data_IF_538217035708
#
_entry.id   IF_538217035708
#
_cell.length_a   1.000
_cell.length_b   1.000
_cell.length_c   1.000
_cell.angle_alpha   90.00
_cell.angle_beta   90.00
_cell.angle_gamma   90.00
#
_symmetry.space_group_name_H-M   'P 1'
#
loop_
_entity.id
_entity.type
_entity.pdbx_description
1 polymer ?
#
# COMPACT_ATOMS: atom_id res chain seq x y z
N UNK A 1 -13.57 15.44 -25.67
CA UNK A 1 -13.34 14.67 -24.65
C UNK A 1 -14.73 14.86 -23.80
N UNK A 2 -15.06 14.04 -23.36
CA UNK A 2 -16.69 13.59 -22.55
C UNK A 2 -15.23 13.05 -21.34
N UNK A 3 -15.84 14.09 -20.21
CA UNK A 3 -15.20 13.11 -19.11
C UNK A 3 -15.46 12.23 -17.85
N UNK A 4 -14.65 11.17 -17.87
CA UNK A 4 -14.59 9.81 -17.32
C UNK A 4 -15.01 10.63 -15.72
N UNK A 5 -16.27 10.50 -15.62
CA UNK A 5 -16.39 10.91 -14.05
C UNK A 5 -15.19 9.92 -13.10
N UNK A 6 -14.61 11.09 -11.83
CA UNK A 6 -13.71 10.15 -11.05
C UNK A 6 -14.45 9.21 -11.05
N UNK A 7 -13.43 7.88 -10.94
CA UNK A 7 -14.23 7.04 -10.33
C UNK A 7 -13.10 6.96 -8.71
N UNK A 8 -14.69 7.39 -7.74
CA UNK A 8 -14.79 7.32 -6.79
C UNK A 8 -14.97 6.06 -6.21
N UNK A 9 -13.85 6.11 -4.90
CA UNK A 9 -14.11 4.65 -4.26
C UNK A 9 -15.10 4.71 -3.98
N UNK A 10 -16.09 4.03 -3.30
CA UNK A 10 -17.30 3.60 -2.31
C UNK A 10 -16.21 3.83 -0.96
N UNK A 11 -17.14 3.51 -0.13
CA UNK A 11 -16.63 3.26 1.56
C UNK A 11 -15.48 1.46 1.51
N UNK A 12 -15.27 1.59 0.81
CA UNK A 12 -14.37 0.29 0.85
C UNK A 12 -13.11 0.56 0.73
N UNK A 13 -12.29 0.16 1.23
CA UNK A 13 -10.34 -0.12 0.83
C UNK A 13 -10.05 -0.31 -0.62
N UNK A 14 -10.89 -0.11 -1.54
CA UNK A 14 -10.69 -0.97 -2.81
C UNK A 14 -11.56 0.11 -3.98
N UNK A 15 -10.70 0.39 -4.78
CA UNK A 15 -11.10 1.77 -5.88
C UNK A 15 -11.10 0.60 -7.39
N UNK A 16 -12.08 1.03 -7.74
CA UNK A 16 -12.30 0.21 -9.52
C UNK A 16 -11.35 1.79 -10.14
N UNK A 17 -10.40 1.03 -11.17
CA UNK A 17 -9.46 1.66 -11.91
C UNK A 17 -9.97 1.10 -13.11
N UNK A 18 -10.01 2.06 -14.57
CA UNK A 18 -10.66 1.88 -15.67
C UNK A 18 -10.54 0.47 -15.98
N UNK A 19 -9.28 -0.15 -16.15
CA UNK A 19 -8.86 -1.95 -16.14
C UNK A 19 -10.09 -3.06 -15.93
N UNK A 20 -10.58 -2.88 -14.71
CA UNK A 20 -11.06 -3.51 -13.89
C UNK A 20 -12.21 -3.12 -13.16
N UNK A 21 -12.80 -1.92 -13.51
CA UNK A 21 -13.97 -1.28 -13.47
C UNK A 21 -15.18 -1.63 -14.09
N UNK A 22 -16.25 -2.32 -12.61
CA UNK A 22 -17.36 -3.29 -13.30
C UNK A 22 -18.73 -2.94 -12.80
N UNK A 23 -19.88 -2.01 -12.57
CA UNK A 23 -20.62 -1.67 -11.84
C UNK A 23 -21.78 -3.01 -11.50
N UNK A 24 -21.51 -3.92 -12.23
CA UNK A 24 -22.31 -5.10 -12.00
C UNK A 24 -21.89 -6.48 -10.96
N UNK A 25 -20.60 -6.06 -10.44
CA UNK A 25 -19.70 -6.29 -9.62
C UNK A 25 -19.74 -5.75 -8.17
N UNK A 26 -19.62 -6.93 -6.95
CA UNK A 26 -20.15 -6.15 -5.82
C UNK A 26 -18.26 -5.04 -5.63
N UNK A 27 -18.70 -3.70 -4.88
CA UNK A 27 -17.48 -3.16 -4.86
C UNK A 27 -16.83 -2.02 -6.06
N UNK A 28 -18.05 -2.37 -7.11
CA UNK A 28 -17.94 -2.08 -8.35
C UNK A 28 -16.25 -2.66 -9.03
N UNK A 29 -15.78 -4.32 -8.83
CA UNK A 29 -14.65 -4.27 -9.54
C UNK A 29 -14.56 -5.57 -9.81
N UNK A 30 -14.26 -5.85 -11.09
CA UNK A 30 -13.86 -7.49 -11.72
C UNK A 30 -12.91 -7.98 -11.27
N UNK A 31 -12.34 -8.93 -9.94
CA UNK A 31 -11.55 -9.01 -9.77
C UNK A 31 -10.44 -10.27 -10.88
N UNK A 32 -11.19 -10.92 -11.49
CA UNK A 32 -10.86 -11.78 -13.00
C UNK A 32 -10.40 -10.84 -13.90
N UNK A 33 -10.48 -9.83 -13.95
CA UNK A 33 -9.35 -8.63 -14.96
C UNK A 33 -8.09 -8.72 -14.92
N UNK A 34 -7.41 -8.76 -16.18
CA UNK A 34 -6.43 -8.76 -16.01
C UNK A 34 -5.63 -7.49 -16.84
N UNK A 35 -4.38 -7.07 -15.12
CA UNK A 35 -3.96 -5.85 -15.44
C UNK A 35 -2.45 -5.65 -16.82
N UNK A 36 -3.48 -4.64 -17.65
CA UNK A 36 -2.66 -4.51 -19.02
C UNK A 36 -1.33 -3.98 -18.70
N UNK A 37 -0.59 -3.46 -17.50
CA UNK A 37 0.32 -2.54 -17.16
C UNK A 37 0.94 -3.35 -16.22
N UNK A 38 0.76 -4.70 -15.99
CA UNK A 38 1.79 -5.86 -15.68
C UNK A 38 0.89 -6.88 -14.28
N UNK A 39 1.46 -7.08 -13.64
CA UNK A 39 1.05 -7.92 -12.32
C UNK A 39 1.07 -6.82 -10.92
N UNK A 40 0.05 -6.97 -10.04
CA UNK A 40 0.38 -7.10 -8.43
C UNK A 40 1.32 -7.92 -7.62
N UNK A 41 2.04 -7.29 -6.84
CA UNK A 41 3.06 -8.14 -5.87
C UNK A 41 1.47 -8.76 -4.89
N UNK A 42 1.42 -9.60 -4.86
CA UNK A 42 0.55 -10.33 -3.31
C UNK A 42 1.15 -9.83 -2.07
N UNK A 43 0.19 -9.36 -1.32
CA UNK A 43 0.96 -8.91 -0.09
C UNK A 43 1.51 -7.40 0.20
N UNK A 44 1.42 -7.00 -1.42
CA UNK A 44 2.45 -5.12 -0.85
C UNK A 44 1.57 -4.75 -2.35
N UNK A 45 1.22 -3.71 -1.83
CA UNK A 45 0.86 -2.54 -2.70
C UNK A 45 1.91 -1.92 -3.88
N UNK A 46 2.23 -2.89 -4.38
CA UNK A 46 3.34 -3.28 -5.59
C UNK A 46 2.95 -3.33 -6.84
N UNK A 47 2.72 -2.47 -7.76
CA UNK A 47 2.76 -3.12 -9.41
C UNK A 47 4.36 -3.44 -9.62
N UNK A 48 4.37 -4.83 -10.43
CA UNK A 48 5.39 -5.09 -11.45
C UNK A 48 4.94 -5.37 -12.64
N UNK A 49 5.52 -3.82 -13.88
CA UNK A 49 5.67 -3.68 -14.57
C UNK A 49 5.87 -5.04 -15.56
N UNK A 50 5.03 -5.12 -16.67
CA UNK A 50 5.45 -6.54 -17.50
C UNK A 50 6.22 -6.83 -18.86
N UNK A 51 6.54 -5.04 -19.21
CA UNK A 51 7.23 -5.03 -20.65
C UNK A 51 7.79 -3.78 -21.22
N UNK A 52 8.17 -3.04 -20.37
CA UNK A 52 8.65 -1.54 -20.41
C UNK A 52 10.02 -0.91 -20.29
N UNK A 53 10.28 -1.87 -18.84
CA UNK A 53 11.34 -1.41 -18.08
C UNK A 53 12.01 -2.98 -17.91
N UNK A 54 13.39 -2.44 -17.71
CA UNK A 54 14.66 -3.79 -17.85
C UNK A 54 14.58 -3.88 -16.24
N UNK A 55 15.20 -5.26 -16.53
CA UNK A 55 14.63 -6.49 -15.18
C UNK A 55 15.35 -5.52 -14.08
N UNK A 56 16.85 -5.20 -14.26
CA UNK A 56 17.32 -4.27 -13.21
C UNK A 56 17.23 -3.14 -12.51
N UNK A 57 16.31 -2.29 -13.30
CA UNK A 57 15.44 -0.95 -12.67
C UNK A 57 13.97 -1.66 -11.88
N UNK A 58 13.39 -2.64 -12.56
CA UNK A 58 12.40 -3.17 -11.75
C UNK A 58 12.27 -3.69 -10.66
N UNK A 59 13.72 -4.64 -10.46
CA UNK A 59 14.25 -5.14 -9.28
C UNK A 59 14.45 -4.29 -8.04
N UNK A 60 15.25 -3.13 -8.84
CA UNK A 60 15.25 -2.18 -7.50
C UNK A 60 13.92 -1.34 -7.32
N UNK A 61 13.01 -1.40 -7.85
CA UNK A 61 11.73 -0.55 -8.13
C UNK A 61 11.15 -1.65 -6.98
N UNK A 62 11.33 -2.59 -6.99
CA UNK A 62 10.59 -3.26 -5.90
C UNK A 62 11.02 -4.02 -5.17
N UNK A 63 12.41 -3.72 -4.84
CA UNK A 63 13.22 -3.45 -3.55
C UNK A 63 12.93 -2.59 -2.39
N UNK A 64 12.92 -1.50 -3.40
CA UNK A 64 12.51 -0.03 -2.08
C UNK A 64 10.93 0.32 -2.32
N UNK A 65 10.15 -0.64 -2.95
CA UNK A 65 8.77 -1.05 -2.46
C UNK A 65 8.42 -1.37 -1.73
N UNK A 66 9.02 -2.66 -1.38
CA UNK A 66 9.24 -3.09 -0.02
C UNK A 66 9.84 -3.53 1.62
N UNK A 67 11.27 -2.30 1.07
CA UNK A 67 11.96 -2.43 1.86
C UNK A 67 11.05 -1.57 3.42
N UNK A 68 10.17 -0.86 3.61
CA UNK A 68 9.78 -0.24 4.37
C UNK A 68 8.91 -1.01 5.08
N UNK A 69 8.08 -1.81 4.85
CA UNK A 69 7.38 -2.82 5.41
C UNK A 69 8.49 -3.92 5.98
N UNK A 70 9.89 -3.98 5.51
CA UNK A 70 10.40 -4.82 5.59
C UNK A 70 11.24 -4.26 7.20
N UNK A 71 11.73 -3.05 7.14
CA UNK A 71 11.84 -2.29 7.94
C UNK A 71 11.03 -2.26 9.43
N UNK A 72 9.79 -1.88 9.46
CA UNK A 72 8.57 -1.94 10.19
C UNK A 72 8.63 -4.00 10.70
N UNK A 73 8.42 -4.71 9.89
CA UNK A 73 8.66 -6.13 10.25
C UNK A 73 10.05 -6.61 10.74
N UNK A 74 11.12 -5.88 10.64
CA UNK A 74 12.40 -6.49 11.54
C UNK A 74 12.14 -5.62 12.84
N UNK A 75 11.62 -4.11 13.05
CA UNK A 75 11.46 -3.83 14.67
C UNK A 75 10.32 -4.18 15.65
N UNK A 76 9.50 -4.85 14.79
CA UNK A 76 8.34 -5.69 15.59
C UNK A 76 8.63 -6.70 16.03
N UNK A 77 9.62 -7.77 15.60
CA UNK A 77 10.52 -8.70 15.77
C UNK A 77 11.38 -8.22 16.55
N UNK A 78 12.29 -7.08 17.02
CA UNK A 78 13.28 -7.01 17.35
C UNK A 78 12.45 -6.75 18.50
N UNK A 79 11.35 -5.80 18.70
CA UNK A 79 10.71 -5.39 19.90
C UNK A 79 10.00 -6.79 20.74
N UNK A 80 9.38 -7.57 20.10
CA UNK A 80 9.33 -9.14 20.22
C UNK A 80 10.06 -10.01 20.92
N UNK A 81 11.27 -10.22 20.43
CA UNK A 81 12.59 -10.74 20.85
C UNK A 81 13.25 -10.02 22.11
N UNK A 82 13.00 -8.24 22.05
CA UNK A 82 13.46 -7.73 23.25
C UNK A 82 12.60 -8.17 24.63
N UNK A 83 11.05 -8.42 24.31
CA UNK A 83 9.91 -8.53 25.78
C UNK A 83 10.30 -9.80 26.05
N UNK A 84 10.83 -10.80 25.12
CA UNK A 84 10.96 -12.32 25.51
C UNK A 84 12.19 -13.21 25.94
N UNK A 85 12.93 -11.67 25.62
CA UNK A 85 14.32 -12.47 26.13
C UNK A 85 15.15 -11.37 26.99
N UNK A 86 14.96 -10.35 27.21
CA UNK A 86 15.26 -9.25 28.14
C UNK A 86 14.17 -8.59 28.87
N UNK A 87 13.40 -8.52 28.84
CA UNK A 87 12.20 -8.67 30.23
C UNK A 87 11.67 -7.40 29.71
N UNK A 88 11.54 -6.91 28.55
CA UNK A 88 11.27 -5.21 28.08
C UNK A 88 11.67 -4.82 26.70
N UNK A 89 10.75 -3.69 26.62
CA UNK A 89 10.69 -3.36 25.01
C UNK A 89 11.94 -1.50 25.14
N UNK A 90 13.28 -1.45 24.43
CA UNK A 90 13.69 -0.27 24.59
C UNK A 90 12.61 1.05 24.35
N UNK A 91 13.15 2.16 24.68
CA UNK A 91 12.29 3.32 24.62
C UNK A 91 12.38 3.88 22.81
N UNK A 92 13.06 3.44 22.65
CA UNK A 92 13.56 4.05 21.06
C UNK A 92 12.65 3.08 20.52
N UNK A 93 12.47 1.97 20.48
CA UNK A 93 11.80 0.58 19.78
C UNK A 93 10.14 0.82 20.11
N UNK A 94 9.91 1.27 21.14
CA UNK A 94 8.20 1.26 21.78
C UNK A 94 8.49 2.86 20.79
N UNK A 95 8.74 3.86 20.27
CA UNK A 95 8.41 4.99 20.53
C UNK A 95 8.08 4.99 18.84
N UNK A 96 8.96 4.23 18.38
CA UNK A 96 8.59 3.69 16.63
C UNK A 96 7.90 3.00 16.21
N UNK A 97 6.98 2.03 17.00
CA UNK A 97 6.40 1.18 16.90
C UNK A 97 4.86 2.50 17.16
N UNK A 98 4.96 3.04 18.23
CA UNK A 98 4.01 3.82 18.63
C UNK A 98 3.51 5.07 17.16
N UNK A 99 5.01 5.13 16.86
CA UNK A 99 4.63 6.35 15.87
C UNK A 99 4.04 5.74 14.70
N UNK A 100 4.51 4.29 14.05
CA UNK A 100 4.11 3.71 12.86
C UNK A 100 2.47 3.17 13.42
N UNK A 101 1.83 2.71 14.71
CA UNK A 101 0.81 2.33 14.97
C UNK A 101 -0.05 3.50 14.70
N UNK A 102 0.29 4.54 15.30
CA UNK A 102 -0.79 6.06 15.12
C UNK A 102 -1.22 6.08 13.62
N UNK A 103 0.25 6.46 12.89
CA UNK A 103 0.52 7.00 11.31
C UNK A 103 -0.49 5.98 10.79
N UNK A 104 -0.16 4.39 10.23
CA UNK A 104 -1.20 3.65 9.88
C UNK A 104 -2.61 3.53 10.21
N UNK A 105 -2.64 4.03 11.34
CA UNK A 105 -4.14 3.93 11.76
C UNK A 105 -5.04 4.76 11.25
N UNK A 106 -3.95 5.67 11.56
CA UNK A 106 -4.31 7.51 10.89
C UNK A 106 -5.00 7.40 9.47
N UNK A 107 -3.89 6.62 8.83
CA UNK A 107 -3.65 6.56 7.40
C UNK A 107 -4.63 5.65 6.62
N UNK A 108 -4.97 4.79 7.13
CA UNK A 108 -5.91 3.24 6.54
C UNK A 108 -7.11 3.49 6.96
N UNK A 109 -7.56 4.39 8.28
CA UNK A 109 -8.46 4.07 8.94
C UNK A 109 -9.33 5.49 9.32
N UNK A 110 -8.75 6.66 8.90
CA UNK A 110 -9.15 7.83 9.06
C UNK A 110 -9.00 8.66 7.57
N UNK A 111 -7.51 8.88 6.78
CA UNK A 111 -7.17 9.78 5.61
C UNK A 111 -7.86 9.25 4.21
N UNK A 112 -7.54 7.78 4.04
CA UNK A 112 -8.55 6.86 3.17
C UNK A 112 -9.72 6.78 3.07
N UNK A 113 -10.46 6.40 4.08
CA UNK A 113 -12.13 6.56 4.17
C UNK A 113 -12.37 8.27 3.96
N UNK A 114 -11.79 9.03 4.26
CA UNK A 114 -11.95 10.44 4.18
C UNK A 114 -11.93 10.96 2.49
N UNK A 115 -10.64 10.49 1.97
CA UNK A 115 -10.04 10.89 0.59
C UNK A 115 -10.41 9.86 -0.88
N UNK A 116 -10.90 9.04 -0.65
CA UNK A 116 -11.30 7.86 -1.05
C UNK A 116 -10.82 8.16 -2.82
N UNK A 117 -9.63 8.37 -2.47
CA UNK A 117 -8.78 8.42 -3.83
C UNK A 117 -8.16 7.17 -4.70
N UNK A 118 -8.41 7.07 -6.09
CA UNK A 118 -8.28 5.92 -6.96
C UNK A 118 -6.85 6.38 -7.17
N UNK A 119 -6.07 5.16 -7.44
CA UNK A 119 -4.17 5.16 -7.94
C UNK A 119 -4.29 5.61 -9.21
N UNK A 120 -3.51 5.71 -10.05
CA UNK A 120 -3.47 6.24 -11.16
C UNK A 120 -3.53 5.34 -12.15
N UNK A 121 -4.24 5.42 -13.39
CA UNK A 121 -4.65 4.63 -14.07
C UNK A 121 -3.78 3.05 -14.84
N UNK A 122 -2.87 3.20 -14.66
CA UNK A 122 -1.50 2.86 -15.28
C UNK A 122 -0.93 1.77 -13.95
N UNK A 123 -1.49 1.73 -12.71
CA UNK A 123 -1.53 0.85 -11.31
C UNK A 123 -2.02 -0.25 -12.03
N UNK A 124 -1.99 -1.25 -11.24
CA UNK A 124 -2.26 -2.87 -11.04
C UNK A 124 -2.37 -2.97 -9.66
N UNK A 125 -2.38 -1.89 -8.82
CA UNK A 125 -3.52 -1.96 -7.27
C UNK A 125 -4.90 -1.18 -7.35
N UNK A 126 -5.20 -1.98 -7.22
CA UNK A 126 -6.96 -1.18 -6.85
C UNK A 126 -7.27 -1.18 -5.40
N UNK A 127 -6.20 -0.91 -4.54
CA UNK A 127 -6.31 -0.46 -3.01
C UNK A 127 -6.84 1.44 -3.07
N UNK A 128 -7.32 1.84 -2.53
CA UNK A 128 -7.22 3.75 -2.05
C UNK A 128 -5.59 4.12 -2.22
N UNK A 129 -5.33 4.91 -2.97
CA UNK A 129 -4.08 5.67 -3.44
C UNK A 129 -3.48 6.79 -2.33
N UNK A 130 -4.38 7.36 -2.03
CA UNK A 130 -4.22 8.57 -1.12
C UNK A 130 -5.20 8.49 0.74
N UNK A 131 -4.12 8.40 1.35
CA UNK A 131 -2.50 8.91 1.21
C UNK A 131 -1.76 7.25 0.88
N UNK A 132 -0.62 7.82 0.60
CA UNK A 132 0.31 6.32 0.59
C UNK A 132 0.78 5.75 1.76
N UNK A 133 0.32 4.59 1.92
CA UNK A 133 0.95 3.91 3.61
C UNK A 133 2.52 3.86 3.03
N UNK A 134 3.12 3.59 2.33
CA UNK A 134 4.34 3.69 1.95
C UNK A 134 5.32 4.75 2.58
N UNK A 135 4.55 5.64 1.80
CA UNK A 135 5.25 7.10 2.13
C UNK A 135 5.51 7.26 3.49
N UNK A 136 3.69 7.01 4.19
CA UNK A 136 3.56 7.33 5.69
C UNK A 136 4.39 6.05 6.42
N UNK A 137 5.19 4.90 6.26
CA UNK A 137 5.94 4.20 6.88
C UNK A 137 7.57 4.47 6.71
N UNK A 138 7.49 5.07 5.42
CA UNK A 138 9.11 5.80 5.29
C UNK A 138 9.35 7.09 6.24
N UNK A 139 8.23 8.44 6.56
CA UNK A 139 8.90 9.19 7.26
C UNK A 139 9.40 8.78 8.65
N UNK A 140 8.78 7.84 9.10
CA UNK A 140 9.21 7.41 10.33
C UNK A 140 10.58 6.41 10.54
N UNK A 141 10.93 6.48 9.72
CA UNK A 141 12.34 6.17 9.64
C UNK A 141 13.80 6.62 10.25
N UNK A 142 13.46 8.28 10.34
CA UNK A 142 14.55 9.00 10.73
C UNK A 142 13.71 10.20 11.97
#
# INVERSE_FOLDING_TARGET
LLGAMPLICEASSVCPLPWNANASMPQGIDPAAVCPFGRRLQGFDVTIPSGTVPFSVNGICVFWGVVPFAVVGAAVADAALGVFRLGGIGTREMSFLVFVLVMVGLNEGVFKVIYRQARPSESCNYSCGFPSGHAVMSVGFF
#
